data_IF_048570716355
#
_entry.id   IF_048570716355
#
_cell.length_a   1.000
_cell.length_b   1.000
_cell.length_c   1.000
_cell.angle_alpha   90.00
_cell.angle_beta   90.00
_cell.angle_gamma   90.00
#
_symmetry.space_group_name_H-M   'P 1'
#
loop_
_entity.id
_entity.type
_entity.pdbx_description
1 polymer ?
#
# COMPACT_ATOMS: atom_id res chain seq x y z
N UNK A 1 -15.78 -4.16 28.61
CA UNK A 1 -16.28 -3.70 27.78
C UNK A 1 -17.74 -3.61 28.02
N UNK A 2 -18.50 -4.39 29.10
CA UNK A 2 -19.44 -4.46 29.64
C UNK A 2 -20.19 -2.75 30.00
N UNK A 3 -19.39 -2.36 30.56
CA UNK A 3 -19.19 -0.70 30.95
C UNK A 3 -19.49 -0.07 29.58
N UNK A 4 -18.58 -0.13 28.76
CA UNK A 4 -18.91 0.42 27.40
C UNK A 4 -19.96 0.28 26.49
N UNK A 5 -20.61 -0.67 26.76
CA UNK A 5 -21.64 -0.76 25.76
C UNK A 5 -22.94 -0.25 26.70
N UNK A 6 -23.24 -0.37 28.01
CA UNK A 6 -24.01 0.62 29.32
C UNK A 6 -23.68 1.77 28.82
N UNK A 7 -22.89 2.34 28.42
CA UNK A 7 -22.37 3.98 28.22
C UNK A 7 -22.71 4.56 27.21
N UNK A 8 -22.64 3.15 25.99
CA UNK A 8 -23.27 3.46 24.90
C UNK A 8 -24.69 3.21 24.33
N UNK A 9 -25.04 2.47 25.13
CA UNK A 9 -27.25 2.33 24.96
C UNK A 9 -26.95 4.02 25.83
N UNK A 10 -26.84 4.45 26.52
CA UNK A 10 -27.15 5.89 27.03
C UNK A 10 -26.70 7.01 26.01
N UNK A 11 -25.60 6.80 25.49
CA UNK A 11 -24.94 7.91 24.29
C UNK A 11 -25.93 7.67 23.27
N UNK A 12 -26.54 6.49 22.83
CA UNK A 12 -27.49 6.24 21.73
C UNK A 12 -28.73 6.74 21.55
N UNK A 13 -29.35 6.86 23.02
CA UNK A 13 -30.91 7.37 23.04
C UNK A 13 -30.63 9.39 23.58
N UNK A 14 -29.57 9.59 23.77
CA UNK A 14 -29.28 10.82 23.92
C UNK A 14 -29.25 11.46 22.61
N UNK A 15 -28.53 10.86 21.60
CA UNK A 15 -27.93 11.34 20.41
C UNK A 15 -28.79 10.38 19.14
N UNK A 16 -29.94 10.01 19.90
CA UNK A 16 -30.42 9.20 18.78
C UNK A 16 -29.96 8.58 17.49
N UNK A 17 -28.97 7.74 17.86
CA UNK A 17 -27.84 7.22 16.97
C UNK A 17 -28.28 5.77 16.42
N UNK A 18 -29.73 5.61 16.39
CA UNK A 18 -30.04 3.99 16.88
C UNK A 18 -29.06 3.06 17.14
N UNK A 19 -27.98 2.42 17.52
CA UNK A 19 -26.86 1.72 17.41
C UNK A 19 -26.04 1.81 16.55
N UNK A 20 -26.19 2.88 15.66
CA UNK A 20 -25.23 3.15 14.66
C UNK A 20 -23.74 3.23 14.70
N UNK A 21 -23.07 2.47 15.22
CA UNK A 21 -21.01 2.48 15.91
C UNK A 21 -20.44 2.14 14.96
N UNK A 22 -19.16 2.74 14.93
CA UNK A 22 -17.87 2.72 14.56
C UNK A 22 -17.17 2.49 15.18
N UNK A 23 -16.50 1.10 15.93
CA UNK A 23 -15.38 0.65 16.86
C UNK A 23 -13.71 1.03 16.20
N UNK A 24 -13.37 1.91 16.64
CA UNK A 24 -12.18 2.61 15.69
C UNK A 24 -10.69 1.58 16.29
N UNK A 25 -10.08 0.49 16.47
CA UNK A 25 -8.87 -0.13 16.86
C UNK A 25 -7.48 0.71 17.06
N UNK A 26 -6.95 2.07 17.67
CA UNK A 26 -6.62 2.49 17.71
C UNK A 26 -5.54 2.16 18.44
N UNK A 27 -5.22 1.04 18.93
CA UNK A 27 -4.20 0.19 20.00
C UNK A 27 -2.78 -0.93 18.81
N UNK A 28 -2.34 -0.88 20.10
CA UNK A 28 -1.28 -1.54 19.19
C UNK A 28 -1.68 -3.08 18.50
N UNK A 29 -1.12 -3.34 17.47
CA UNK A 29 -1.35 -4.94 16.34
C UNK A 29 -1.88 -6.05 17.70
N UNK A 30 -1.27 -6.11 18.32
CA UNK A 30 -1.54 -7.26 19.26
C UNK A 30 -2.43 -7.57 20.05
N UNK A 31 -3.48 -6.16 20.49
CA UNK A 31 -4.33 -6.45 20.93
C UNK A 31 -5.84 -6.18 19.60
N UNK A 32 -5.63 -6.12 18.74
CA UNK A 32 -6.59 -6.23 17.48
C UNK A 32 -7.78 -7.55 17.58
N UNK A 33 -7.33 -8.64 17.97
CA UNK A 33 -7.66 -9.79 18.01
C UNK A 33 -8.54 -10.39 19.44
N UNK A 34 -7.98 -9.95 20.35
CA UNK A 34 -8.64 -9.57 21.71
C UNK A 34 -9.74 -8.20 21.61
N UNK A 35 -9.25 -7.37 21.30
CA UNK A 35 -10.28 -6.42 20.67
C UNK A 35 -11.42 -6.71 20.44
N UNK A 36 -11.10 -7.37 19.14
CA UNK A 36 -12.55 -7.42 18.27
C UNK A 36 -13.62 -8.80 18.91
N UNK A 37 -12.80 -9.39 19.93
CA UNK A 37 -13.47 -11.06 20.94
C UNK A 37 -14.12 -10.04 21.85
N UNK A 38 -13.29 -8.97 22.59
CA UNK A 38 -14.22 -8.23 23.55
C UNK A 38 -15.84 -7.55 23.36
N UNK A 39 -15.14 -7.13 22.19
CA UNK A 39 -16.85 -6.33 21.61
C UNK A 39 -17.82 -7.42 21.57
N UNK A 40 -17.60 -8.54 20.45
CA UNK A 40 -18.60 -9.28 20.00
C UNK A 40 -19.39 -10.56 21.43
N UNK A 41 -18.24 -10.70 22.62
CA UNK A 41 -18.88 -11.30 23.74
C UNK A 41 -19.44 -9.85 24.48
N UNK A 42 -19.47 -8.48 24.40
CA UNK A 42 -20.40 -7.54 24.92
C UNK A 42 -21.43 -7.54 23.68
N UNK A 43 -21.58 -8.22 22.70
CA UNK A 43 -22.96 -8.01 21.77
C UNK A 43 -22.63 -6.71 21.40
N UNK A 44 -21.16 -6.05 20.93
CA UNK A 44 -21.26 -4.82 20.51
C UNK A 44 -21.30 -4.86 18.55
N UNK A 45 -21.05 -6.15 18.32
CA UNK A 45 -20.92 -6.21 16.94
C UNK A 45 -22.03 -7.29 16.25
N UNK A 46 -23.40 -7.51 16.90
CA UNK A 46 -24.12 -8.97 16.67
C UNK A 46 -25.14 -7.60 15.26
N UNK A 47 -24.99 -6.39 15.45
CA UNK A 47 -26.00 -6.28 13.80
C UNK A 47 -25.31 -5.63 12.83
N UNK A 48 -24.88 -6.49 11.88
CA UNK A 48 -24.10 -5.90 10.81
C UNK A 48 -24.70 -4.74 9.90
N UNK A 49 -25.69 -4.27 10.04
CA UNK A 49 -25.91 -3.00 9.26
C UNK A 49 -25.65 -2.08 10.18
N UNK A 50 -25.53 -1.67 11.64
CA UNK A 50 -25.23 -0.65 12.29
C UNK A 50 -23.66 -0.76 12.72
N UNK A 51 -23.02 -1.54 12.97
CA UNK A 51 -21.86 -1.79 13.66
C UNK A 51 -20.34 -2.06 13.00
N UNK A 52 -19.60 -1.74 12.97
CA UNK A 52 -18.10 -1.72 12.48
C UNK A 52 -17.54 -1.55 13.33
N UNK A 53 -16.63 -2.23 12.58
CA UNK A 53 -14.79 -2.01 13.42
C UNK A 53 -13.87 -1.88 12.44
N UNK A 54 -12.73 -1.24 12.79
CA UNK A 54 -12.30 -0.33 11.66
C UNK A 54 -10.24 -0.58 12.25
N UNK A 55 -9.82 -1.45 11.54
CA UNK A 55 -8.56 -2.00 11.85
C UNK A 55 -7.49 -1.74 11.10
N UNK A 56 -6.39 -0.80 11.69
CA UNK A 56 -4.99 -0.07 11.57
C UNK A 56 -3.84 -1.23 10.86
N UNK A 57 -2.99 -0.68 10.30
CA UNK A 57 -2.07 -1.52 10.08
C UNK A 57 -0.66 -1.60 11.55
N UNK A 58 -0.24 -2.86 11.05
CA UNK A 58 -0.25 -3.77 10.11
C UNK A 58 -1.15 -4.50 10.30
N UNK A 59 -2.07 -5.26 9.64
CA UNK A 59 -2.62 -6.47 9.24
C UNK A 59 -1.88 -7.98 9.64
N UNK A 60 -1.66 -7.97 10.73
CA UNK A 60 -0.48 -9.76 10.84
C UNK A 60 1.43 -8.41 10.30
N UNK A 61 2.13 -9.57 10.83
CA UNK A 61 3.42 -9.65 9.99
C UNK A 61 3.84 -10.46 8.97
N UNK A 62 3.36 -11.48 8.83
CA UNK A 62 3.25 -12.17 7.50
C UNK A 62 2.29 -12.92 7.30
N UNK A 63 2.07 -13.86 6.41
CA UNK A 63 1.06 -14.12 5.76
C UNK A 63 0.23 -15.24 6.52
N UNK A 64 0.70 -16.11 7.61
CA UNK A 64 0.23 -17.07 8.95
C UNK A 64 -0.29 -16.11 9.32
N UNK A 65 0.46 -14.95 10.21
CA UNK A 65 -0.26 -14.27 11.20
C UNK A 65 -1.23 -13.25 10.54
N UNK A 66 -1.52 -13.17 9.85
CA UNK A 66 -2.43 -12.20 8.46
C UNK A 66 -3.80 -13.00 8.68
N UNK A 67 -3.24 -14.31 8.18
CA UNK A 67 -4.70 -15.27 8.10
C UNK A 67 -5.11 -15.59 9.44
N UNK A 68 -4.22 -15.57 10.56
CA UNK A 68 -4.91 -16.18 11.71
C UNK A 68 -5.81 -14.92 12.30
N UNK A 69 -5.31 -13.67 12.34
CA UNK A 69 -6.42 -12.69 12.53
C UNK A 69 -7.29 -12.41 12.03
N UNK A 70 -7.02 -12.32 11.07
CA UNK A 70 -8.36 -12.59 9.87
C UNK A 70 -9.26 -13.79 10.17
N UNK A 71 -8.93 -14.57 10.40
CA UNK A 71 -9.57 -15.85 11.40
C UNK A 71 -10.41 -15.44 12.23
N UNK A 72 -9.39 -15.12 13.59
CA UNK A 72 -10.06 -14.28 14.88
C UNK A 72 -10.99 -13.15 14.46
N UNK A 73 -10.75 -12.23 13.61
CA UNK A 73 -11.54 -11.31 13.38
C UNK A 73 -13.15 -11.18 12.59
N UNK A 74 -12.96 -12.55 11.88
CA UNK A 74 -14.02 -13.22 11.38
C UNK A 74 -15.22 -13.95 12.21
N UNK A 75 -14.18 -14.33 13.21
CA UNK A 75 -15.31 -14.85 13.94
C UNK A 75 -16.26 -14.13 14.93
N UNK A 76 -15.95 -12.84 15.03
CA UNK A 76 -16.26 -11.70 15.75
C UNK A 76 -17.15 -10.74 15.19
N UNK A 77 -16.72 -11.19 13.87
CA UNK A 77 -18.09 -9.34 13.14
C UNK A 77 -17.81 -10.36 11.36
N UNK A 78 -19.21 -10.21 10.55
CA UNK A 78 -19.40 -10.19 9.25
C UNK A 78 -18.29 -9.46 8.68
N UNK A 79 -17.97 -9.84 7.41
CA UNK A 79 -16.48 -9.16 6.35
C UNK A 79 -17.31 -7.86 6.08
N UNK A 80 -18.22 -7.19 5.69
CA UNK A 80 -19.16 -5.94 5.80
C UNK A 80 -18.96 -5.38 6.54
N UNK A 81 -18.61 -6.07 7.85
CA UNK A 81 -18.73 -4.91 8.78
C UNK A 81 -16.89 -4.83 9.49
N UNK A 82 -16.02 -5.33 8.66
CA UNK A 82 -14.47 -5.49 9.22
C UNK A 82 -14.04 -4.15 7.95
N UNK A 83 -13.19 -3.09 8.51
CA UNK A 83 -12.36 -2.03 7.64
C UNK A 83 -11.05 -2.27 7.83
N UNK A 84 -10.70 -2.69 6.89
CA UNK A 84 -8.75 -2.88 6.99
C UNK A 84 -8.70 -1.52 6.47
N UNK A 85 -7.61 -0.43 6.61
CA UNK A 85 -7.74 0.85 6.39
C UNK A 85 -6.08 1.18 6.21
N UNK A 86 -6.14 1.28 4.41
CA UNK A 86 -4.72 1.78 4.26
C UNK A 86 -4.71 3.65 3.95
N UNK A 87 -4.22 4.35 4.89
CA UNK A 87 -4.20 5.69 4.31
C UNK A 87 -3.74 6.44 3.06
N UNK A 88 -3.11 5.42 2.28
CA UNK A 88 -3.24 5.74 1.19
C UNK A 88 -3.97 5.87 0.04
N UNK A 89 -5.07 5.22 0.35
CA UNK A 89 -6.60 4.95 -0.18
C UNK A 89 -6.92 5.70 -0.11
N UNK A 90 -7.15 6.52 1.53
CA UNK A 90 -7.69 7.92 1.49
C UNK A 90 -6.81 8.95 0.92
N UNK A 91 -5.92 9.23 -0.15
CA UNK A 91 -5.44 10.35 -0.52
C UNK A 91 -5.84 10.94 -1.69
N UNK A 92 -6.55 11.76 -2.22
CA UNK A 92 -7.17 12.47 -2.99
C UNK A 92 -6.18 12.03 -4.62
N UNK A 93 -4.83 12.30 -4.35
CA UNK A 93 -4.02 12.05 -5.31
C UNK A 93 -4.07 10.72 -5.80
N UNK A 94 -4.14 10.18 -4.87
CA UNK A 94 -4.05 8.28 -5.04
C UNK A 94 -5.39 7.81 -5.58
N UNK A 95 -6.88 8.78 -5.36
CA UNK A 95 -8.20 8.52 -6.00
C UNK A 95 -8.10 8.95 -7.55
N UNK A 96 -7.11 10.03 -7.91
CA UNK A 96 -7.00 10.58 -9.08
C UNK A 96 -6.60 9.82 -10.05
N UNK A 97 -5.86 8.56 -9.48
CA UNK A 97 -5.33 7.35 -10.76
C UNK A 97 -6.46 6.65 -11.47
N UNK A 98 -7.57 6.65 -10.65
CA UNK A 98 -8.66 5.86 -10.88
C UNK A 98 -10.04 6.95 -12.18
N UNK A 99 -9.81 8.30 -11.29
CA UNK A 99 -10.61 9.51 -12.14
C UNK A 99 -9.98 9.53 -14.18
N UNK A 100 -8.32 9.36 -13.60
CA UNK A 100 -7.21 9.69 -14.68
C UNK A 100 -7.90 8.59 -15.77
N UNK A 101 -7.51 7.39 -15.25
CA UNK A 101 -8.28 6.39 -16.39
C UNK A 101 -9.19 6.43 -16.86
N UNK A 102 -10.67 6.40 -15.67
CA UNK A 102 -11.86 5.39 -16.41
C UNK A 102 -12.66 7.09 -16.69
N UNK A 103 -12.48 8.24 -16.06
CA UNK A 103 -13.09 9.47 -16.52
C UNK A 103 -12.04 10.32 -18.13
N UNK A 104 -11.45 9.09 -18.57
CA UNK A 104 -10.54 10.16 -19.94
C UNK A 104 -10.79 9.14 -20.95
N UNK A 105 -11.20 9.15 -22.02
CA UNK A 105 -11.11 8.87 -22.93
C UNK A 105 -9.77 8.24 -24.07
N UNK A 106 -8.98 9.37 -23.61
CA UNK A 106 -7.19 9.04 -24.67
C UNK A 106 -6.91 8.28 -23.82
N UNK A 107 -7.03 7.86 -22.09
CA UNK A 107 -5.92 6.87 -21.25
C UNK A 107 -6.20 5.63 -21.70
N UNK A 108 -7.15 5.23 -21.17
CA UNK A 108 -7.50 3.95 -20.76
C UNK A 108 -7.02 2.56 -22.31
N UNK A 109 -7.62 3.54 -23.17
CA UNK A 109 -7.04 2.56 -24.94
C UNK A 109 -5.53 2.44 -24.60
N UNK A 110 -4.90 2.83 -24.60
CA UNK A 110 -3.14 3.27 -24.36
C UNK A 110 -2.54 2.35 -22.83
N UNK A 111 -2.99 2.26 -22.30
CA UNK A 111 -2.81 1.57 -21.01
C UNK A 111 -2.96 0.10 -20.59
N UNK A 112 -1.90 -0.35 -21.47
CA UNK A 112 -1.75 -1.74 -21.46
C UNK A 112 -0.52 -1.64 -22.50
N UNK A 113 0.03 -3.28 -22.52
CA UNK A 113 1.55 -3.97 -23.05
C UNK A 113 1.78 -2.99 -24.28
N UNK A 114 1.01 -2.93 -25.04
CA UNK A 114 1.17 -2.50 -26.56
C UNK A 114 1.97 -1.04 -26.39
N UNK A 115 1.21 -0.28 -25.58
CA UNK A 115 1.79 1.05 -25.83
C UNK A 115 2.77 1.20 -24.41
N UNK A 116 2.62 0.79 -23.16
CA UNK A 116 3.90 0.86 -22.11
C UNK A 116 4.55 0.20 -22.32
N UNK A 117 6.09 0.54 -21.86
CA UNK A 117 7.45 -0.49 -21.75
C UNK A 117 7.77 -0.41 -20.51
N UNK A 118 7.26 0.12 -19.34
CA UNK A 118 7.85 0.11 -18.13
C UNK A 118 6.66 0.87 -17.39
N UNK A 119 6.59 0.27 -16.23
CA UNK A 119 5.95 1.11 -15.27
C UNK A 119 6.55 1.26 -13.72
N UNK A 120 6.78 2.71 -13.25
CA UNK A 120 7.14 2.71 -11.82
C UNK A 120 6.28 3.39 -11.10
N UNK A 121 6.77 2.85 -9.54
CA UNK A 121 6.04 3.28 -8.52
C UNK A 121 6.96 3.60 -7.72
N UNK A 122 7.31 4.86 -6.65
CA UNK A 122 8.11 5.14 -6.09
C UNK A 122 7.13 5.76 -5.01
N UNK A 123 7.75 5.80 -3.66
CA UNK A 123 7.99 6.33 -2.46
C UNK A 123 8.87 6.76 -1.65
N UNK A 124 9.21 7.79 -1.51
CA UNK A 124 10.43 8.01 -1.25
C UNK A 124 10.11 9.33 0.06
N UNK A 125 11.08 9.01 1.02
CA UNK A 125 10.98 9.93 2.09
C UNK A 125 12.53 10.23 2.90
N UNK A 126 12.62 11.73 2.88
CA UNK A 126 13.57 12.83 3.56
C UNK A 126 13.95 12.27 4.82
N UNK A 127 12.88 11.97 5.57
CA UNK A 127 13.07 11.44 7.34
C UNK A 127 13.53 10.09 7.24
N UNK A 128 14.39 9.84 8.39
CA UNK A 128 14.51 8.71 8.75
C UNK A 128 13.90 7.94 9.88
N UNK A 129 14.15 6.85 10.65
CA UNK A 129 13.19 5.94 11.77
C UNK A 129 12.25 7.06 12.78
N UNK A 130 13.78 8.08 12.91
CA UNK A 130 13.54 8.86 14.29
C UNK A 130 13.16 7.92 15.93
N UNK A 131 11.63 8.85 16.68
CA UNK A 131 11.45 7.93 17.24
C UNK A 131 10.36 6.60 16.94
N UNK A 132 10.09 6.20 15.78
CA UNK A 132 9.92 4.86 15.07
C UNK A 132 10.66 3.98 15.90
N UNK A 133 12.08 3.60 15.45
CA UNK A 133 12.82 2.74 15.92
C UNK A 133 11.98 1.33 16.10
N UNK A 134 11.58 0.95 17.33
CA UNK A 134 11.14 -0.08 17.65
C UNK A 134 9.95 -0.63 17.01
N UNK A 135 8.98 -0.07 15.97
CA UNK A 135 8.16 -0.48 15.16
C UNK A 135 8.61 -0.89 13.81
N UNK A 136 9.81 -0.12 13.42
CA UNK A 136 10.43 0.06 12.07
C UNK A 136 11.28 -1.18 12.15
N UNK A 137 12.40 -2.00 12.96
CA UNK A 137 13.23 -2.94 13.10
C UNK A 137 11.99 -4.17 13.36
N UNK A 138 10.55 -4.30 13.30
CA UNK A 138 10.13 -5.20 13.18
C UNK A 138 9.02 -5.09 11.64
N UNK A 139 9.13 -4.36 11.30
CA UNK A 139 8.66 -4.31 9.86
C UNK A 139 9.28 -3.83 8.17
N UNK A 140 10.22 -3.03 8.32
CA UNK A 140 10.97 -2.69 7.34
C UNK A 140 10.97 -1.92 6.35
N UNK A 141 10.99 -1.60 5.18
CA UNK A 141 10.71 -1.06 4.04
C UNK A 141 9.69 -1.64 3.66
N UNK A 142 9.44 -3.21 3.34
CA UNK A 142 9.01 -4.05 2.68
C UNK A 142 7.59 -4.26 3.27
N UNK A 143 7.27 -3.99 4.46
CA UNK A 143 6.26 -4.28 5.34
C UNK A 143 5.78 -2.80 5.17
N UNK A 144 6.39 -2.13 5.55
CA UNK A 144 5.99 -0.26 5.91
C UNK A 144 5.23 -0.02 4.76
N UNK A 145 6.01 -0.18 3.77
CA UNK A 145 5.47 0.17 2.30
C UNK A 145 4.96 -0.14 1.19
N UNK A 146 6.09 -1.66 1.09
CA UNK A 146 5.46 -2.25 -0.50
C UNK A 146 4.31 -2.93 -0.16
N UNK A 147 4.64 -3.92 0.77
CA UNK A 147 3.13 -4.86 1.46
C UNK A 147 1.97 -4.03 1.32
N UNK A 148 1.49 -2.71 1.33
CA UNK A 148 0.20 -1.92 1.52
C UNK A 148 0.69 -1.20 0.47
N UNK A 149 1.12 0.35 0.65
CA UNK A 149 1.02 1.19 0.29
C UNK A 149 1.58 1.00 -1.33
N UNK A 150 2.50 0.71 -1.88
CA UNK A 150 2.91 0.31 -3.20
C UNK A 150 2.39 -0.57 -3.95
N UNK A 151 1.81 -1.16 -3.47
CA UNK A 151 1.05 -2.80 -3.35
C UNK A 151 -0.39 -2.15 -4.01
N UNK A 152 -1.06 -1.16 -3.36
CA UNK A 152 -2.13 -0.39 -3.36
C UNK A 152 -2.65 0.24 -4.73
N UNK A 153 -1.05 1.35 -4.44
CA UNK A 153 -0.99 2.18 -5.65
C UNK A 153 -0.88 1.23 -7.09
N UNK A 154 0.47 0.20 -7.33
CA UNK A 154 0.32 -1.06 -8.41
C UNK A 154 -1.20 -1.37 -8.58
N UNK A 155 -2.13 -1.97 -7.58
CA UNK A 155 -3.28 -2.64 -8.26
C UNK A 155 -4.29 -1.50 -8.84
N UNK A 156 -4.39 0.09 -8.03
CA UNK A 156 -4.93 1.13 -8.66
C UNK A 156 -4.85 1.52 -10.15
N UNK A 157 -3.11 1.34 -10.42
CA UNK A 157 -2.07 2.11 -11.82
C UNK A 157 -2.97 0.75 -13.11
N UNK A 158 -3.16 -0.44 -11.89
CA UNK A 158 -3.05 -1.54 -13.68
C UNK A 158 -4.77 -2.59 -13.21
N UNK A 159 -5.31 -2.26 -12.56
CA UNK A 159 -6.71 -3.00 -12.31
C UNK A 159 -7.44 -3.03 -13.86
N UNK A 160 -8.59 -3.52 -13.82
CA UNK A 160 -9.26 -3.64 -15.13
C UNK A 160 -10.14 -2.41 -14.58
N UNK A 161 -11.15 -1.82 -15.54
CA UNK A 161 -12.09 -1.09 -14.71
C UNK A 161 -13.31 -1.54 -14.39
N UNK A 162 -13.92 -0.99 -13.15
CA UNK A 162 -15.02 -2.13 -12.51
C UNK A 162 -16.32 -1.60 -13.05
N UNK A 163 -16.62 -2.87 -12.81
CA UNK A 163 -18.18 -2.95 -13.87
C UNK A 163 -19.54 -1.49 -13.37
N UNK A 164 -18.79 -1.43 -11.82
CA UNK A 164 -19.69 -0.36 -11.01
C UNK A 164 -18.33 0.05 -9.82
N UNK A 165 -18.56 1.39 -9.91
CA UNK A 165 -17.51 2.15 -8.54
C UNK A 165 -18.22 1.81 -7.30
N UNK A 166 -18.54 0.79 -6.66
CA UNK A 166 -18.40 0.31 -5.30
C UNK A 166 -17.38 -0.44 -4.91
N UNK A 167 -17.39 -0.59 -3.59
CA UNK A 167 -16.32 -1.32 -2.35
C UNK A 167 -16.24 -2.67 -3.10
N UNK A 168 -16.99 -3.20 -3.19
CA UNK A 168 -16.66 -4.62 -3.70
C UNK A 168 -15.81 -4.83 -5.29
N UNK A 169 -16.94 -4.03 -6.04
CA UNK A 169 -16.44 -4.44 -7.61
C UNK A 169 -14.94 -3.71 -7.40
N UNK A 170 -14.36 -2.53 -6.74
CA UNK A 170 -13.13 -2.56 -6.48
C UNK A 170 -11.89 -3.20 -5.82
N UNK A 171 -12.79 -3.72 -4.94
CA UNK A 171 -11.75 -5.09 -4.21
C UNK A 171 -11.62 -6.38 -5.24
N UNK A 172 -12.92 -6.41 -5.87
CA UNK A 172 -12.48 -7.64 -7.45
C UNK A 172 -11.44 -7.14 -8.26
N UNK A 173 -11.47 -6.40 -8.79
CA UNK A 173 -10.48 -6.12 -9.82
C UNK A 173 -8.92 -5.88 -9.36
N UNK A 174 -8.77 -5.53 -8.03
CA UNK A 174 -7.52 -5.20 -7.46
C UNK A 174 -7.17 -6.67 -7.22
N UNK A 175 -7.92 -7.56 -6.30
CA UNK A 175 -7.25 -9.12 -6.23
C UNK A 175 -7.24 -9.65 -7.59
N UNK A 176 -7.56 -9.37 -8.46
CA UNK A 176 -6.90 -10.09 -9.70
C UNK A 176 -6.23 -9.50 -10.31
N UNK A 177 -5.90 -8.52 -10.22
CA UNK A 177 -4.50 -8.01 -10.30
C UNK A 177 -3.49 -8.44 -9.97
N UNK A 178 -3.52 -8.55 -8.54
CA UNK A 178 -2.55 -9.25 -7.55
C UNK A 178 -2.12 -10.63 -7.33
N UNK A 179 -3.68 -11.50 -7.79
CA UNK A 179 -3.43 -12.69 -8.14
C UNK A 179 -2.87 -12.88 -9.36
N UNK A 180 -1.96 -12.20 -10.20
CA UNK A 180 -1.24 -12.06 -11.56
C UNK A 180 0.10 -11.86 -11.86
N UNK A 181 0.05 -11.00 -10.15
CA UNK A 181 1.59 -10.73 -9.89
C UNK A 181 2.26 -11.51 -9.56
N UNK A 182 3.49 -11.71 -10.57
CA UNK A 182 4.53 -12.19 -9.56
C UNK A 182 6.27 -11.44 -9.42
N UNK A 183 7.17 -12.05 -8.55
CA UNK A 183 8.43 -11.66 -9.20
C UNK A 183 9.06 -11.98 -10.16
N UNK A 184 9.78 -10.98 -10.82
CA UNK A 184 10.38 -11.08 -12.17
C UNK A 184 11.57 -12.92 -12.01
N UNK A 185 11.35 -13.42 -11.07
CA UNK A 185 12.30 -14.63 -10.63
C UNK A 185 11.94 -15.26 -9.12
N UNK A 186 10.93 -15.93 -9.41
CA UNK A 186 10.86 -16.48 -8.10
C UNK A 186 11.03 -17.44 -7.65
N UNK A 187 12.31 -18.17 -8.06
CA UNK A 187 13.24 -19.14 -7.86
C UNK A 187 14.44 -18.50 -6.88
N UNK A 188 14.88 -17.36 -7.45
CA UNK A 188 15.52 -16.14 -6.73
C UNK A 188 15.32 -15.09 -7.20
N UNK A 189 14.48 -14.82 -5.21
CA UNK A 189 14.37 -13.48 -5.47
C UNK A 189 14.98 -12.31 -5.33
N UNK A 190 16.33 -12.56 -4.70
CA UNK A 190 17.64 -11.69 -4.39
C UNK A 190 18.23 -10.84 -5.90
N UNK A 191 17.52 -12.04 -7.19
CA UNK A 191 17.98 -11.07 -8.14
C UNK A 191 17.05 -10.00 -8.63
N UNK A 192 16.02 -9.93 -8.29
CA UNK A 192 14.82 -8.91 -8.83
C UNK A 192 14.38 -8.46 -7.34
N UNK A 193 15.37 -8.49 -6.44
CA UNK A 193 15.12 -7.49 -5.21
C UNK A 193 16.02 -7.01 -4.36
N UNK A 194 16.34 -5.91 -4.70
CA UNK A 194 17.77 -4.99 -3.75
C UNK A 194 16.94 -4.45 -2.51
N UNK A 195 17.70 -4.95 -1.25
CA UNK A 195 17.49 -4.35 0.04
C UNK A 195 18.95 -3.58 0.56
N UNK A 196 18.62 -2.59 1.14
CA UNK A 196 19.51 -1.89 1.32
C UNK A 196 19.35 -1.01 2.88
N UNK A 197 20.37 -0.23 4.03
CA UNK A 197 19.96 0.26 4.43
C UNK A 197 20.60 1.72 4.49
N UNK A 198 20.11 2.63 4.76
CA UNK A 198 21.38 3.72 4.55
C UNK A 198 22.16 4.30 6.07
N UNK A 199 23.17 4.69 5.38
CA UNK A 199 24.25 4.38 6.07
C UNK A 199 24.35 6.45 6.44
N UNK A 200 25.57 6.21 7.33
CA UNK A 200 25.97 8.00 7.43
C UNK A 200 25.86 8.73 6.26
N UNK A 201 25.69 9.94 6.50
CA UNK A 201 25.92 10.59 5.29
C UNK A 201 25.61 12.07 5.30
N UNK A 202 25.48 12.98 4.37
CA UNK A 202 24.99 15.00 4.71
C UNK A 202 26.44 15.43 4.38
N UNK A 203 26.15 16.63 4.83
CA UNK A 203 27.84 17.56 4.65
C UNK A 203 27.86 17.84 6.33
N UNK A 204 29.36 18.08 6.57
CA UNK A 204 29.77 18.85 7.81
C UNK A 204 28.86 19.64 8.59
N UNK A 205 28.27 20.48 7.98
CA UNK A 205 26.69 21.42 8.49
C UNK A 205 26.09 20.47 8.73
N UNK A 206 25.80 19.29 8.19
CA UNK A 206 24.18 18.45 8.72
C UNK A 206 24.40 17.45 8.12
N UNK A 207 25.34 16.75 9.24
CA UNK A 207 25.44 14.85 9.17
C UNK A 207 24.10 14.50 9.46
N UNK A 208 24.17 13.48 8.95
CA UNK A 208 23.29 12.58 9.17
C UNK A 208 23.55 10.94 9.49
N UNK A 209 23.28 10.36 10.72
CA UNK A 209 22.94 9.06 11.44
C UNK A 209 22.75 8.09 10.70
N UNK A 210 23.56 7.33 10.45
CA UNK A 210 23.04 6.22 9.63
C UNK A 210 22.05 5.16 10.88
N UNK A 211 21.25 4.36 9.71
CA UNK A 211 20.37 3.21 10.31
C UNK A 211 20.61 2.87 11.65
N UNK A 212 21.78 2.18 11.72
CA UNK A 212 22.58 1.67 12.81
C UNK A 212 23.10 2.74 14.16
N UNK A 213 22.89 3.65 14.12
CA UNK A 213 23.49 4.42 15.25
C UNK A 213 22.51 5.23 15.41
N UNK A 214 20.79 4.96 14.84
CA UNK A 214 19.53 5.65 15.43
C UNK A 214 19.08 5.13 16.80
N UNK A 215 18.82 5.97 17.31
CA UNK A 215 18.55 6.06 19.08
C UNK A 215 17.25 4.79 18.75
N UNK A 216 17.91 3.75 19.45
CA UNK A 216 16.53 2.71 20.19
C UNK A 216 16.62 1.19 18.98
N UNK A 217 17.74 1.66 17.82
CA UNK A 217 18.25 0.69 16.74
C UNK A 217 19.05 -0.07 16.75
N UNK A 218 18.91 -1.61 16.48
CA UNK A 218 20.09 -2.31 17.03
C UNK A 218 21.41 -2.31 16.39
N UNK A 219 22.43 -2.25 16.58
CA UNK A 219 23.39 -2.45 15.87
C UNK A 219 24.13 -3.21 14.67
N UNK A 220 23.30 -4.21 15.30
CA UNK A 220 23.50 -5.38 14.44
C UNK A 220 22.10 -5.27 13.07
N UNK A 221 21.72 -4.74 13.45
CA UNK A 221 19.97 -4.47 12.83
C UNK A 221 20.43 -4.81 11.17
N UNK A 222 19.49 -5.96 10.45
CA UNK A 222 19.68 -6.31 9.33
C UNK A 222 18.27 -5.95 8.39
N UNK A 223 17.46 -5.23 9.25
CA UNK A 223 15.89 -4.53 8.88
C UNK A 223 16.50 -3.29 7.65
N UNK A 224 15.77 -3.58 6.41
CA UNK A 224 16.13 -2.69 5.12
C UNK A 224 15.09 -1.64 5.10
N UNK A 225 15.64 -0.06 5.13
CA UNK A 225 15.29 0.43 5.42
C UNK A 225 15.05 1.39 3.60
N UNK A 226 15.77 0.76 2.83
CA UNK A 226 14.94 0.66 1.33
C UNK A 226 15.15 -0.44 0.96
N UNK A 227 13.79 -0.60 -0.39
CA UNK A 227 13.82 -1.77 -1.42
C UNK A 227 13.52 -1.24 -2.30
N UNK A 228 14.10 -1.90 -3.37
CA UNK A 228 13.75 -2.13 -4.79
C UNK A 228 13.46 -3.26 -5.06
N UNK A 229 12.63 -3.49 -6.25
CA UNK A 229 11.99 -4.54 -6.58
C UNK A 229 11.50 -4.66 -7.90
N UNK A 230 11.51 -5.70 -8.68
CA UNK A 230 10.64 -6.07 -10.06
C UNK A 230 9.99 -6.78 -10.00
N UNK A 231 8.73 -6.92 -10.53
CA UNK A 231 7.94 -7.33 -10.80
C UNK A 231 7.17 -7.65 -12.10
N UNK A 232 6.24 -8.89 -12.40
CA UNK A 232 5.53 -8.82 -13.70
C UNK A 232 3.98 -8.70 -12.98
N UNK A 233 2.95 -8.84 -14.43
CA UNK A 233 1.49 -9.13 -13.93
C UNK A 233 0.88 -9.78 -15.04
N UNK A 234 0.81 -11.15 -15.10
CA UNK A 234 0.56 -11.99 -15.86
C UNK A 234 -0.83 -12.50 -16.23
N UNK A 235 -1.19 -10.76 -17.19
CA UNK A 235 -2.41 -10.95 -17.54
C UNK A 235 -2.41 -10.64 -19.31
N UNK A 236 -3.27 -10.06 -19.81
CA UNK A 236 -3.71 -9.47 -21.30
C UNK A 236 -3.28 -8.48 -21.14
N UNK A 237 -3.68 -7.86 -20.13
CA UNK A 237 -2.96 -6.43 -20.35
C UNK A 237 -2.08 -5.92 -19.97
N UNK A 238 -0.67 -6.88 -19.44
CA UNK A 238 0.30 -6.60 -18.81
C UNK A 238 1.47 -7.29 -19.01
N UNK A 239 1.17 -8.38 -19.50
CA UNK A 239 1.90 -9.12 -20.11
C UNK A 239 3.23 -8.75 -20.61
N UNK A 240 4.59 -9.31 -20.13
CA UNK A 240 5.91 -8.61 -20.48
C UNK A 240 6.46 -7.39 -20.34
N UNK A 241 5.16 -6.69 -19.19
CA UNK A 241 5.83 -4.80 -18.94
C UNK A 241 6.37 -5.55 -17.34
N UNK A 242 7.24 -4.41 -17.27
CA UNK A 242 8.50 -4.93 -16.06
C UNK A 242 7.03 -3.87 -15.11
N UNK A 243 7.12 -3.90 -13.70
CA UNK A 243 6.78 -3.27 -13.11
C UNK A 243 8.03 -2.93 -11.91
N UNK A 244 8.36 -2.44 -11.92
CA UNK A 244 9.39 -1.49 -10.51
C UNK A 244 8.59 -1.17 -9.75
N UNK A 245 8.88 -1.50 -8.11
CA UNK A 245 8.78 -0.72 -6.79
C UNK A 245 9.84 -0.52 -6.17
N UNK A 246 9.79 1.21 -5.94
CA UNK A 246 11.01 1.85 -5.05
C UNK A 246 10.00 2.11 -3.77
N UNK A 247 11.11 1.83 -2.36
CA UNK A 247 10.28 2.91 -1.37
C UNK A 247 12.52 2.79 -0.63
N UNK A 248 12.56 4.25 0.43
CA UNK A 248 13.36 4.05 1.29
C UNK A 248 13.20 5.43 2.03
N UNK A 249 13.45 5.30 3.17
CA UNK A 249 14.41 6.38 3.86
C UNK A 249 15.02 7.09 3.60
N UNK A 250 15.63 8.47 4.18
CA UNK A 250 16.56 9.70 3.98
C UNK A 250 17.33 9.34 2.50
N UNK A 251 16.15 9.69 1.70
CA UNK A 251 16.16 9.79 0.49
C UNK A 251 16.52 10.89 -0.24
N UNK A 252 17.18 11.49 -0.99
CA UNK A 252 17.46 13.02 -1.58
C UNK A 252 15.93 13.77 -1.46
N UNK A 253 14.99 13.80 -2.01
CA UNK A 253 13.70 14.09 -2.21
C UNK A 253 12.46 13.13 -1.22
N UNK A 254 11.93 13.87 -0.98
CA UNK A 254 10.58 13.27 -0.45
C UNK A 254 9.63 12.95 -2.20
N UNK A 255 9.74 12.43 -2.40
CA UNK A 255 8.79 11.64 -3.52
C UNK A 255 7.54 10.90 -3.83
N UNK A 256 6.05 10.89 -4.22
CA UNK A 256 5.80 9.78 -4.51
C UNK A 256 4.80 10.11 -5.88
N UNK A 257 5.00 8.89 -6.57
CA UNK A 257 4.63 8.86 -7.94
C UNK A 257 4.57 7.40 -8.41
N UNK A 258 3.77 7.65 -9.75
CA UNK A 258 3.72 6.44 -10.90
C UNK A 258 4.65 7.05 -11.94
N UNK A 259 5.37 6.36 -12.81
CA UNK A 259 5.42 6.93 -13.78
C UNK A 259 5.52 5.71 -15.09
N UNK A 260 4.68 5.86 -15.91
CA UNK A 260 4.77 5.10 -17.01
C UNK A 260 5.14 5.48 -18.07
N UNK A 261 5.97 4.38 -18.65
CA UNK A 261 7.07 4.70 -19.77
C UNK A 261 6.50 4.02 -21.13
N UNK A 262 6.18 4.98 -22.04
CA UNK A 262 5.64 5.04 -23.19
C UNK A 262 6.84 3.72 -24.05
N UNK A 263 6.29 2.58 -25.09
CA UNK A 263 7.04 2.68 -26.26
C UNK A 263 7.50 3.24 -26.91
N UNK A 264 8.69 2.57 -27.47
CA UNK A 264 9.56 4.24 -28.55
C UNK A 264 8.40 4.23 -29.92
N UNK A 265 8.33 5.45 -30.50
CA UNK A 265 7.36 5.23 -31.97
C UNK A 265 8.89 3.75 -32.72
N UNK A 266 7.89 3.70 -33.46
CA UNK A 266 7.95 2.55 -34.14
C UNK A 266 9.10 2.95 -35.85
N UNK A 267 8.96 4.54 -35.77
CA UNK A 267 9.74 5.03 -36.90
C UNK A 267 10.18 6.54 -35.94
N UNK A 268 11.81 6.41 -36.75
CA UNK A 268 12.18 7.50 -36.18
C UNK A 268 13.05 8.88 -37.17
N UNK A 269 11.65 9.66 -37.48
CA UNK A 269 11.55 10.56 -38.66
C UNK A 269 12.81 12.05 -38.50
N UNK A 270 13.27 12.00 -37.33
CA UNK A 270 13.79 13.32 -36.83
C UNK A 270 15.50 13.04 -36.22
N UNK A 271 15.52 11.96 -36.87
CA UNK A 271 17.10 11.58 -36.25
C UNK A 271 18.45 12.25 -36.73
N UNK A 272 17.48 13.20 -37.61
CA UNK A 272 19.05 13.84 -38.61
C UNK A 272 19.69 15.28 -37.45
N UNK A 273 18.77 15.37 -36.36
CA UNK A 273 19.36 16.44 -35.09
C UNK A 273 19.50 16.01 -34.33
N UNK A 274 20.71 14.49 -33.85
CA UNK A 274 21.67 14.13 -33.19
C UNK A 274 20.67 13.35 -31.94
N UNK A 275 20.02 11.96 -31.86
CA UNK A 275 19.95 11.41 -30.89
C UNK A 275 18.78 10.75 -31.33
N UNK A 276 18.60 9.53 -30.75
CA UNK A 276 17.17 9.09 -30.49
C UNK A 276 16.44 9.34 -29.79
N UNK A 277 14.81 9.76 -30.04
CA UNK A 277 13.90 10.31 -28.94
C UNK A 277 13.66 9.47 -27.96
N UNK A 278 13.81 10.20 -26.75
CA UNK A 278 13.66 9.40 -25.51
C UNK A 278 12.21 9.17 -25.46
N UNK A 279 11.93 8.20 -24.72
CA UNK A 279 10.38 7.59 -24.95
C UNK A 279 9.88 8.53 -23.91
N UNK A 280 8.34 8.76 -24.46
CA UNK A 280 7.45 9.71 -24.01
C UNK A 280 7.20 9.09 -22.19
N UNK A 281 6.86 9.93 -21.58
CA UNK A 281 6.52 9.21 -20.15
C UNK A 281 5.15 10.47 -19.83
N UNK A 282 4.60 9.29 -18.63
CA UNK A 282 2.96 10.09 -17.89
C UNK A 282 3.40 9.86 -16.66
N UNK A 283 4.06 11.04 -15.98
CA UNK A 283 4.23 10.85 -14.39
C UNK A 283 2.97 11.29 -13.58
N UNK A 284 2.73 10.95 -12.58
CA UNK A 284 1.51 11.00 -12.12
C UNK A 284 1.66 11.57 -10.21
N UNK A 285 2.02 12.37 -10.06
CA UNK A 285 2.43 12.83 -8.65
C UNK A 285 0.71 12.28 -7.48
N UNK A 286 1.82 11.66 -6.34
CA UNK A 286 1.05 11.76 -5.64
C UNK A 286 1.12 11.92 -4.63
#
# INVERSE_FOLDING_TARGET
VVRLGERLAVIDRQRATRNNRTFYLSVSPTFYGSGCRSLAAAGLLSDPARSRVVIEKPFGRDYGSAQELNRVVQTCAQENQIFRIDHYLGKETVQNILVMRFANTIFEPIWNRNYISSVQITAAETVGVEERAGYYESSGALRDMVQNHLTQMLALTTMEAPGRFDPESMRNEKAKVLQAARLANEDEPWKCCVRGQYGPGGSSSKPITGYRQEPGVNPESTTETYVAMKLFINNWRWQGVPFYLRTGKRLPKRLSEVVLTFREAPVHLFDAAGGAPTPNQLILRI
#
